data_IF_887682971432
#
_entry.id   IF_887682971432
#
_cell.length_a   1.000
_cell.length_b   1.000
_cell.length_c   1.000
_cell.angle_alpha   90.00
_cell.angle_beta   90.00
_cell.angle_gamma   90.00
#
_symmetry.space_group_name_H-M   'P 1'
#
loop_
_entity.id
_entity.type
_entity.pdbx_description
1 polymer ?
#
# COMPACT_ATOMS: atom_id res chain seq x y z
N UNK A 1 11.66 -10.44 33.84
CA UNK A 1 10.78 -9.90 33.08
C UNK A 1 11.11 -10.08 31.64
N UNK A 2 10.33 -11.49 31.10
CA UNK A 2 10.65 -11.88 29.79
C UNK A 2 10.03 -11.72 28.70
N UNK A 3 10.86 -10.89 28.13
CA UNK A 3 10.62 -9.99 26.51
C UNK A 3 10.05 -11.43 26.08
N UNK A 4 9.07 -12.04 25.40
CA UNK A 4 8.85 -13.30 24.46
C UNK A 4 9.55 -12.58 23.52
N UNK A 5 10.38 -13.19 23.03
CA UNK A 5 10.70 -12.98 21.58
C UNK A 5 9.77 -13.29 20.53
N UNK A 6 9.02 -12.10 20.16
CA UNK A 6 8.07 -12.20 18.97
C UNK A 6 9.39 -13.29 17.83
N UNK A 7 8.54 -14.71 18.05
CA UNK A 7 9.03 -15.47 16.85
C UNK A 7 8.72 -14.80 15.48
N UNK A 8 9.38 -13.62 14.66
CA UNK A 8 9.22 -13.27 13.75
C UNK A 8 8.34 -13.63 12.65
N UNK A 9 7.93 -15.43 12.52
CA UNK A 9 7.98 -16.01 10.89
C UNK A 9 7.03 -14.95 10.59
N UNK A 10 7.41 -14.72 9.34
CA UNK A 10 7.23 -14.18 8.52
C UNK A 10 5.49 -14.56 7.71
N UNK A 11 4.71 -13.97 8.28
CA UNK A 11 3.12 -14.67 7.99
C UNK A 11 2.92 -15.15 6.60
N UNK A 12 3.84 -14.46 5.23
CA UNK A 12 3.93 -14.77 4.33
C UNK A 12 5.05 -14.21 3.16
N UNK A 13 6.07 -14.97 3.86
CA UNK A 13 7.72 -14.71 3.78
C UNK A 13 7.62 -14.62 1.79
N UNK A 14 7.13 -15.35 0.99
CA UNK A 14 6.94 -15.41 0.00
C UNK A 14 5.99 -14.75 -1.01
N UNK A 15 5.50 -14.01 -0.12
CA UNK A 15 4.21 -13.13 -0.85
C UNK A 15 3.17 -13.94 -2.00
N UNK A 16 3.15 -15.45 -1.86
CA UNK A 16 2.49 -16.34 -2.21
C UNK A 16 1.25 -15.98 -2.58
N UNK A 17 0.19 -16.02 -3.49
CA UNK A 17 -1.01 -16.02 -3.50
C UNK A 17 -1.89 -17.00 -2.68
N UNK A 18 -2.91 -16.77 -1.71
CA UNK A 18 -2.99 -18.09 -0.94
C UNK A 18 -4.66 -18.25 -1.24
N UNK A 19 -5.14 -19.21 -1.12
CA UNK A 19 -6.79 -19.74 -1.32
C UNK A 19 -7.22 -18.84 0.10
N UNK A 20 -8.60 -18.67 -0.54
CA UNK A 20 -9.63 -18.01 0.38
C UNK A 20 -10.08 -19.37 1.70
N UNK A 21 -10.07 -19.75 2.76
CA UNK A 21 -10.79 -20.33 3.79
C UNK A 21 -12.04 -20.32 3.28
N UNK A 22 -13.10 -21.45 3.00
CA UNK A 22 -14.41 -21.35 2.99
C UNK A 22 -14.79 -21.34 4.54
N UNK A 23 -14.09 -22.22 5.22
CA UNK A 23 -14.74 -22.24 7.00
C UNK A 23 -14.91 -21.35 7.75
N UNK A 24 -14.06 -19.92 7.10
CA UNK A 24 -13.57 -18.62 7.35
C UNK A 24 -12.48 -18.18 8.69
N UNK A 25 -11.85 -17.27 9.01
CA UNK A 25 -10.73 -17.64 9.77
C UNK A 25 -11.20 -17.39 11.35
N UNK A 26 -10.47 -18.00 12.24
CA UNK A 26 -10.63 -18.13 13.65
C UNK A 26 -9.82 -16.73 14.60
N UNK A 27 -8.61 -16.46 13.59
CA UNK A 27 -7.77 -15.28 14.37
C UNK A 27 -7.52 -14.61 12.99
N UNK A 28 -6.86 -13.08 13.96
CA UNK A 28 -6.72 -12.32 12.62
C UNK A 28 -5.15 -12.62 12.46
N UNK A 29 -4.46 -13.56 13.07
CA UNK A 29 -3.32 -14.19 12.86
C UNK A 29 -3.21 -15.41 11.59
N UNK A 30 -4.12 -15.57 11.34
CA UNK A 30 -4.67 -17.06 10.68
C UNK A 30 -5.25 -15.98 9.48
N UNK A 31 -5.60 -15.01 9.66
CA UNK A 31 -6.02 -14.33 8.15
C UNK A 31 -5.48 -13.54 7.46
N UNK A 32 -4.33 -12.52 8.17
CA UNK A 32 -3.04 -12.21 8.10
C UNK A 32 -2.24 -12.43 7.37
N UNK A 33 -1.64 -13.38 6.48
CA UNK A 33 -1.26 -14.33 5.48
C UNK A 33 -1.63 -14.15 3.88
N UNK A 34 -3.22 -14.31 4.04
CA UNK A 34 -4.16 -14.12 2.83
C UNK A 34 -4.21 -12.79 2.73
N UNK A 35 -4.50 -12.27 3.29
CA UNK A 35 -4.87 -10.77 3.19
C UNK A 35 -3.29 -9.73 2.66
N UNK A 36 -2.55 -10.25 3.28
CA UNK A 36 -1.01 -9.97 2.97
C UNK A 36 -0.48 -10.30 1.47
N UNK A 37 -1.25 -11.42 0.81
CA UNK A 37 -1.11 -11.97 -0.82
C UNK A 37 -1.72 -11.52 -1.68
N UNK A 38 -3.22 -10.67 -1.08
CA UNK A 38 -3.96 -10.04 -2.27
C UNK A 38 -3.71 -8.68 -2.27
N UNK A 39 -2.77 -7.95 -1.11
CA UNK A 39 -2.11 -6.49 -1.16
C UNK A 39 -0.04 -6.79 -2.09
N UNK A 40 -0.08 -7.64 -2.80
CA UNK A 40 1.51 -7.96 -3.28
C UNK A 40 1.48 -7.40 -4.33
N UNK A 41 -0.08 -6.87 -5.39
CA UNK A 41 0.55 -6.20 -6.06
C UNK A 41 1.06 -4.65 -6.38
N UNK A 42 2.35 -5.11 -6.71
CA UNK A 42 3.37 -3.89 -6.59
C UNK A 42 2.97 -2.32 -7.81
N UNK A 43 2.24 -2.99 -8.83
CA UNK A 43 1.89 -1.69 -9.61
C UNK A 43 1.04 -1.26 -9.21
N UNK A 44 0.12 -1.52 -7.77
CA UNK A 44 -1.10 -0.54 -7.67
C UNK A 44 0.40 1.09 -6.51
N UNK A 45 1.29 -0.26 -5.51
CA UNK A 45 2.22 0.91 -5.02
C UNK A 45 2.86 2.07 -5.65
N UNK A 46 3.19 1.50 -7.25
CA UNK A 46 4.20 2.45 -8.62
C UNK A 46 3.34 3.26 -8.57
N UNK A 47 2.24 3.28 -9.19
CA UNK A 47 0.77 3.64 -9.59
C UNK A 47 0.89 5.12 -8.26
N UNK A 48 0.53 4.59 -7.30
CA UNK A 48 0.31 5.05 -6.27
C UNK A 48 1.59 6.53 -6.47
N UNK A 49 3.17 6.02 -5.90
CA UNK A 49 3.81 7.01 -5.69
C UNK A 49 4.20 7.78 -7.03
N UNK A 50 3.75 7.20 -8.46
CA UNK A 50 3.95 8.43 -9.70
C UNK A 50 2.71 9.10 -9.47
N UNK A 51 1.81 9.19 -8.89
CA UNK A 51 1.02 9.95 -8.69
C UNK A 51 1.01 10.99 -7.45
N UNK A 52 1.49 10.56 -6.34
CA UNK A 52 2.07 11.60 -5.18
C UNK A 52 2.90 12.36 -5.87
N UNK A 53 3.76 11.73 -6.75
CA UNK A 53 5.39 12.39 -7.35
C UNK A 53 4.54 13.79 -8.53
N UNK A 54 3.61 13.52 -9.03
CA UNK A 54 3.44 14.00 -10.40
C UNK A 54 2.46 15.74 -9.18
N UNK A 55 1.75 15.11 -8.37
CA UNK A 55 1.27 16.23 -7.51
C UNK A 55 1.94 16.97 -7.26
N UNK A 56 3.15 16.82 -6.19
CA UNK A 56 4.19 17.55 -5.91
C UNK A 56 4.67 18.58 -7.40
N UNK A 57 5.35 17.52 -8.10
CA UNK A 57 5.79 18.24 -9.55
C UNK A 57 5.32 19.31 -9.65
N UNK A 58 3.86 19.54 -10.17
CA UNK A 58 2.80 20.54 -10.46
C UNK A 58 2.52 21.27 -9.50
N UNK A 59 2.73 21.57 -7.99
CA UNK A 59 2.43 22.01 -7.13
C UNK A 59 3.62 22.98 -6.79
N UNK A 60 5.27 21.91 -7.15
CA UNK A 60 6.42 22.90 -7.16
C UNK A 60 6.03 23.63 -9.08
N UNK A 61 5.43 23.49 -10.03
CA UNK A 61 5.55 24.03 -11.11
C UNK A 61 4.62 25.69 -11.07
N UNK A 62 3.20 25.06 -10.43
CA UNK A 62 2.03 26.00 -9.85
C UNK A 62 2.95 27.48 -8.93
N UNK A 63 3.58 27.07 -8.50
CA UNK A 63 4.26 27.60 -7.04
C UNK A 63 5.56 28.61 -8.43
N UNK A 64 6.22 28.03 -9.08
CA UNK A 64 7.12 28.97 -10.16
C UNK A 64 6.62 29.67 -10.96
N UNK A 65 5.74 29.08 -11.58
CA UNK A 65 5.12 29.90 -12.73
C UNK A 65 3.94 30.66 -12.24
N UNK A 66 3.55 31.06 -11.21
CA UNK A 66 2.44 31.95 -10.27
C UNK A 66 1.19 31.83 -11.07
N UNK A 67 0.59 30.64 -12.20
CA UNK A 67 -0.39 30.00 -12.61
C UNK A 67 -1.47 29.39 -11.47
N UNK A 68 -2.40 29.41 -11.30
CA UNK A 68 -3.31 28.66 -10.10
C UNK A 68 -3.83 28.27 -11.69
N UNK A 69 -3.93 27.47 -12.87
CA UNK A 69 -4.53 26.74 -13.69
C UNK A 69 -5.10 25.46 -13.84
N UNK A 70 -4.48 24.86 -12.82
CA UNK A 70 -3.85 23.61 -12.86
C UNK A 70 -4.67 22.64 -11.78
N UNK A 71 -5.10 23.32 -10.84
CA UNK A 71 -5.79 22.81 -9.40
C UNK A 71 -6.59 21.71 -9.11
N UNK A 72 -7.26 21.75 -10.31
CA UNK A 72 -8.45 20.70 -10.15
C UNK A 72 -7.63 19.38 -11.01
N UNK A 73 -6.10 19.26 -11.29
CA UNK A 73 -5.85 18.20 -11.81
C UNK A 73 -5.13 17.37 -10.55
N UNK A 74 -5.02 17.79 -9.44
CA UNK A 74 -4.66 17.64 -8.33
C UNK A 74 -5.81 16.41 -7.61
N UNK A 75 -7.07 16.68 -8.05
CA UNK A 75 -8.31 15.89 -7.42
C UNK A 75 -8.09 14.24 -7.90
N UNK A 76 -7.87 14.13 -8.93
CA UNK A 76 -7.85 12.43 -9.72
C UNK A 76 -7.07 11.38 -9.32
N UNK A 77 -5.80 11.22 -8.17
CA UNK A 77 -5.01 10.81 -8.01
C UNK A 77 -5.17 9.81 -6.89
#
# INVERSE_FOLDING_TARGET
>A
MGVQKLNKEIANHNYSKRAYKVEGYKSFEEFYPYYLSEHCNTINRRLHLFGTTNVVAILAYSILSGQIKYWWVTILQ
#
